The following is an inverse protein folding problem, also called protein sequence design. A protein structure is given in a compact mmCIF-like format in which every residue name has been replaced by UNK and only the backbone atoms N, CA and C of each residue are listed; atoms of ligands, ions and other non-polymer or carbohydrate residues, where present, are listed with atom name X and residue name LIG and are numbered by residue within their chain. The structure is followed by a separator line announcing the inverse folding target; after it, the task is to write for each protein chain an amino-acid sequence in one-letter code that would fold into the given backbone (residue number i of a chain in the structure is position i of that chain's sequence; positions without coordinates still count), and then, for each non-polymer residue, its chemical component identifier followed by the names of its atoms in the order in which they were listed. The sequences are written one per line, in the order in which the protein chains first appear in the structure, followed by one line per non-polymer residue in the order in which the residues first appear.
data_IF_774977185140
#
_entry.id   IF_774977185140
#
_cell.length_a   1.000
_cell.length_b   1.000
_cell.length_c   1.000
_cell.angle_alpha   90.00
_cell.angle_beta   90.00
_cell.angle_gamma   90.00
#
_symmetry.space_group_name_H-M   'P 1'
#
loop_
_entity.id
_entity.type
_entity.pdbx_description
1 polymer ?
#
# COMPACT_ATOMS: atom_id res chain seq x y z
N UNK A 1 15.34 -11.88 -1.22
CA UNK A 1 13.53 -12.01 -2.39
C UNK A 1 13.99 -12.33 -3.38
N UNK A 2 15.32 -11.99 -4.14
CA UNK A 2 15.34 -12.41 -5.79
C UNK A 2 15.21 -14.01 -5.64
N UNK A 3 16.14 -14.83 -4.81
CA UNK A 3 16.35 -16.28 -4.79
C UNK A 3 14.90 -16.84 -4.60
N UNK A 4 14.15 -16.42 -3.35
CA UNK A 4 13.04 -16.83 -3.57
C UNK A 4 12.32 -16.79 -4.68
N UNK A 5 12.25 -15.50 -5.30
CA UNK A 5 11.14 -15.36 -6.58
C UNK A 5 11.98 -16.59 -7.89
N UNK A 6 13.03 -16.26 -7.90
CA UNK A 6 13.59 -17.45 -8.80
C UNK A 6 13.16 -19.21 -8.56
N UNK A 7 13.26 -19.27 -7.60
CA UNK A 7 13.68 -20.67 -7.34
C UNK A 7 13.03 -21.77 -6.43
N UNK A 8 11.58 -20.98 -5.27
CA UNK A 8 10.55 -21.80 -5.03
C UNK A 8 9.63 -21.88 -5.83
N UNK A 9 9.25 -21.94 -6.89
CA UNK A 9 8.62 -22.66 -7.67
C UNK A 9 8.71 -23.88 -8.08
N UNK A 10 10.10 -24.28 -8.17
CA UNK A 10 10.54 -25.68 -8.72
C UNK A 10 11.38 -26.37 -7.31
N UNK A 11 11.68 -25.55 -6.17
CA UNK A 11 12.29 -25.95 -5.08
C UNK A 11 11.37 -27.33 -4.46
N UNK A 12 12.04 -28.36 -4.10
CA UNK A 12 11.65 -29.30 -3.17
C UNK A 12 12.73 -30.02 -1.91
N UNK A 13 12.07 -30.38 -1.34
CA UNK A 13 12.94 -30.83 0.27
C UNK A 13 13.27 -29.94 1.03
N UNK A 14 14.76 -30.18 1.35
CA UNK A 14 16.22 -29.22 1.90
C UNK A 14 15.72 -28.10 1.21
N UNK A 15 15.79 -27.43 0.01
CA UNK A 15 15.82 -26.54 -0.48
C UNK A 15 14.58 -25.57 -0.57
N UNK A 16 13.38 -26.29 -0.38
CA UNK A 16 12.61 -25.41 -0.34
C UNK A 16 12.08 -24.61 0.99
N UNK A 17 12.41 -25.54 1.83
CA UNK A 17 12.64 -25.52 3.63
C UNK A 17 13.82 -24.17 3.63
N UNK A 18 14.98 -24.48 2.68
CA UNK A 18 16.22 -23.01 2.97
C UNK A 18 15.80 -21.60 2.23
N UNK A 19 14.95 -21.74 1.52
CA UNK A 19 14.04 -20.12 0.53
C UNK A 19 12.91 -19.78 1.73
N UNK A 20 12.56 -20.77 2.70
CA UNK A 20 11.04 -20.27 3.44
C UNK A 20 12.34 -19.98 5.16
N UNK A 21 13.08 -20.34 5.43
CA UNK A 21 14.33 -19.72 6.44
C UNK A 21 14.52 -18.37 5.67
N UNK A 22 15.27 -18.73 5.03
CA UNK A 22 15.20 -17.17 4.09
C UNK A 22 14.26 -16.00 3.96
N UNK A 23 13.06 -16.44 3.89
CA UNK A 23 12.58 -15.48 4.16
C UNK A 23 11.63 -14.97 5.56
N UNK A 24 11.85 -16.14 6.52
CA UNK A 24 11.94 -16.00 8.20
C UNK A 24 13.08 -15.17 8.35
N UNK A 25 14.22 -15.11 8.21
CA UNK A 25 15.58 -14.31 8.55
C UNK A 25 15.22 -12.76 8.26
N UNK A 26 14.85 -12.69 6.82
CA UNK A 26 14.37 -11.14 6.24
C UNK A 26 13.06 -10.97 7.36
N UNK A 27 12.13 -11.05 7.47
CA UNK A 27 11.45 -10.67 7.99
C UNK A 27 11.27 -10.54 9.68
N UNK A 28 12.10 -11.36 10.47
CA UNK A 28 12.91 -10.80 11.63
C UNK A 28 13.82 -9.90 11.12
N UNK A 29 14.99 -9.36 10.34
CA UNK A 29 15.28 -8.64 9.85
C UNK A 29 14.70 -7.63 10.03
N UNK A 30 13.66 -7.41 9.09
CA UNK A 30 12.85 -6.00 8.95
C UNK A 30 12.20 -5.67 10.55
N UNK A 31 11.63 -6.91 11.20
CA UNK A 31 10.90 -6.10 12.57
C UNK A 31 11.79 -5.78 12.99
N UNK A 32 13.12 -6.24 13.16
CA UNK A 32 14.68 -5.35 14.20
C UNK A 32 14.72 -4.24 14.06
N UNK A 33 14.87 -4.04 12.48
CA UNK A 33 15.15 -2.97 12.05
C UNK A 33 13.92 -1.46 12.29
N UNK A 34 12.63 -2.05 12.44
CA UNK A 34 12.19 -1.29 12.98
C UNK A 34 11.75 -1.36 14.25
N UNK A 35 12.08 -1.48 14.90
CA UNK A 35 12.20 -1.99 17.05
C UNK A 35 13.43 -0.73 17.13
N UNK A 36 14.31 -1.14 16.42
CA UNK A 36 15.29 -0.11 16.58
C UNK A 36 15.29 1.53 16.08
N UNK A 37 14.45 1.53 14.61
CA UNK A 37 14.36 2.86 14.31
C UNK A 37 13.11 3.76 15.50
N UNK A 38 12.44 2.86 15.86
CA UNK A 38 11.08 2.87 16.66
C UNK A 38 11.76 3.40 18.24
N UNK A 39 12.68 2.92 19.08
CA UNK A 39 13.73 2.86 20.35
C UNK A 39 14.53 4.26 19.91
N UNK A 40 15.32 4.16 18.77
CA UNK A 40 15.49 5.69 18.25
C UNK A 40 14.64 7.09 18.09
N UNK A 41 13.40 6.64 18.00
CA UNK A 41 12.28 7.78 17.39
C UNK A 41 12.02 7.97 18.77
N UNK A 42 11.40 6.99 20.42
CA UNK A 42 10.94 7.15 21.04
C UNK A 42 11.86 7.53 22.07
N UNK A 43 13.11 7.39 21.99
CA UNK A 43 14.12 7.92 22.98
C UNK A 43 14.11 9.50 22.65
N UNK A 44 14.34 10.54 22.78
CA UNK A 44 14.96 11.85 22.60
C UNK A 44 16.73 11.33 23.07
N UNK A 45 16.79 10.26 21.83
CA UNK A 45 18.74 10.74 21.67
C UNK A 45 18.78 11.65 21.20
N UNK A 46 18.75 12.61 21.37
CA UNK A 46 20.03 14.19 20.81
C UNK A 46 20.68 13.79 19.85
N UNK A 47 20.43 13.10 18.38
CA UNK A 47 20.58 13.22 17.84
C UNK A 47 21.74 14.10 17.24
N UNK A 48 23.45 14.28 17.79
CA UNK A 48 23.95 15.54 17.63
C UNK A 48 24.39 15.16 15.82
N UNK A 49 24.45 13.87 14.95
CA UNK A 49 24.06 14.01 13.86
C UNK A 49 23.45 14.63 12.89
N UNK A 50 22.02 14.68 13.89
CA UNK A 50 20.93 16.16 12.64
C UNK A 50 21.29 17.26 13.18
N UNK A 51 21.83 17.09 14.51
CA UNK A 51 22.03 18.99 14.91
C UNK A 51 23.42 19.00 14.25
N UNK A 52 24.20 18.10 13.83
CA UNK A 52 25.51 18.66 12.80
C UNK A 52 25.08 18.51 11.38
N UNK A 53 24.24 18.14 10.76
CA UNK A 53 23.46 18.54 9.64
C UNK A 53 22.85 19.59 10.43
N UNK A 54 21.89 19.88 11.09
CA UNK A 54 21.68 21.56 11.12
C UNK A 54 22.27 22.47 11.49
N UNK A 55 23.72 22.45 12.06
CA UNK A 55 25.02 23.34 12.41
C UNK A 55 25.68 23.37 10.66
N UNK A 56 25.96 22.39 9.81
CA UNK A 56 25.94 22.71 8.58
C UNK A 56 25.30 23.63 7.73
N UNK A 57 23.99 23.23 8.15
CA UNK A 57 22.60 24.21 7.58
C UNK A 57 22.26 24.98 8.25
N UNK A 58 22.86 25.67 8.70
CA UNK A 58 22.49 27.65 9.42
C UNK A 58 21.28 27.56 10.37
N UNK A 59 21.46 27.45 11.77
CA UNK A 59 20.37 27.60 12.74
C UNK A 59 21.08 27.78 14.17
N UNK A 60 22.32 28.76 13.64
CA UNK A 60 22.80 29.15 15.41
C UNK A 60 22.25 30.46 16.00
N UNK A 61 21.88 31.21 15.72
CA UNK A 61 20.77 32.98 15.70
C UNK A 61 19.60 32.82 16.18
N UNK A 62 18.55 31.97 16.06
CA UNK A 62 17.12 32.06 16.35
C UNK A 62 17.03 32.18 17.81
N UNK A 63 17.86 31.74 18.97
CA UNK A 63 17.26 31.45 19.40
C UNK A 63 17.28 32.58 20.85
N UNK A 64 17.66 33.85 20.25
CA UNK A 64 17.60 34.73 21.07
C UNK A 64 16.84 36.05 21.08
N UNK A 65 16.20 36.32 20.30
CA UNK A 65 15.01 37.07 20.08
C UNK A 65 13.56 36.76 19.55
N UNK A 66 12.77 35.67 20.63
CA UNK A 66 11.58 35.18 20.25
C UNK A 66 10.59 36.24 20.94
N UNK A 67 10.98 36.77 21.47
CA UNK A 67 9.94 37.92 22.35
C UNK A 67 9.51 39.14 21.66
N UNK A 68 9.71 39.70 20.95
CA UNK A 68 9.74 40.49 19.98
C UNK A 68 9.50 40.42 18.82
N UNK A 69 8.45 39.45 18.23
CA UNK A 69 8.51 39.30 16.54
C UNK A 69 6.76 39.67 16.35
N UNK A 70 6.57 40.98 16.00
CA UNK A 70 5.38 41.95 15.44
C UNK A 70 6.20 41.33 13.96
N UNK A 71 4.91 40.63 13.26
CA UNK A 71 4.74 39.94 11.83
C UNK A 71 4.08 40.87 10.89
N UNK A 72 4.57 42.22 11.07
CA UNK A 72 4.61 43.35 9.83
C UNK A 72 5.89 43.55 9.49
N UNK A 73 6.61 43.35 8.24
CA UNK A 73 8.07 43.71 7.97
C UNK A 73 8.85 42.66 7.87
N UNK A 74 8.86 41.22 7.25
CA UNK A 74 9.39 40.26 7.13
C UNK A 74 9.62 40.46 5.15
N UNK A 75 10.39 41.73 4.97
CA UNK A 75 11.70 42.08 3.85
C UNK A 75 12.31 40.81 3.56
N UNK A 76 12.17 39.91 3.27
CA UNK A 76 13.40 38.36 3.05
C UNK A 76 14.42 39.12 2.01
N UNK A 77 15.42 39.88 3.03
CA UNK A 77 16.79 40.25 1.83
C UNK A 77 17.71 39.13 2.58
N UNK A 78 18.38 38.62 1.93
CA UNK A 78 19.15 37.58 1.74
C UNK A 78 18.74 36.31 1.81
N UNK A 79 18.47 35.62 0.75
CA UNK A 79 18.20 34.32 0.69
C UNK A 79 20.02 33.99 0.12
N UNK A 80 20.41 33.04 0.64
CA UNK A 80 21.31 33.04 0.48
C UNK A 80 21.59 32.10 -0.87
N UNK A 81 22.68 31.81 -1.62
CA UNK A 81 22.93 31.78 -3.02
C UNK A 81 22.71 30.22 -2.73
N UNK A 82 23.37 29.34 -2.04
CA UNK A 82 23.16 27.89 -1.77
C UNK A 82 22.16 27.62 -1.52
N UNK A 83 20.66 28.54 -1.04
CA UNK A 83 19.48 28.53 -1.29
C UNK A 83 18.71 28.04 -2.06
N UNK A 84 19.04 29.02 -3.16
CA UNK A 84 18.62 29.23 -4.69
C UNK A 84 18.91 28.21 -5.54
N UNK A 85 20.41 27.82 -5.50
CA UNK A 85 20.85 26.60 -5.96
C UNK A 85 20.44 25.38 -5.44
N UNK A 86 20.03 25.21 -4.39
CA UNK A 86 19.41 24.14 -3.68
C UNK A 86 17.93 24.16 -4.71
N UNK A 87 16.89 25.06 -4.77
CA UNK A 87 15.77 25.24 -5.34
C UNK A 87 15.97 24.53 -6.67
N UNK A 88 17.14 25.63 -7.59
CA UNK A 88 17.08 24.93 -9.01
C UNK A 88 17.69 23.36 -8.83
N UNK A 89 18.06 22.56 -8.14
CA UNK A 89 18.07 21.23 -8.03
C UNK A 89 17.17 20.61 -7.67
N UNK A 90 16.55 20.95 -6.76
CA UNK A 90 15.09 20.40 -6.66
C UNK A 90 14.40 20.37 -7.53
N UNK A 91 13.30 21.16 -8.26
CA UNK A 91 13.16 21.99 -9.63
C UNK A 91 13.81 20.87 -10.53
N UNK A 92 15.28 20.38 -10.70
CA UNK A 92 15.61 19.63 -11.97
C UNK A 92 15.28 18.61 -11.43
N UNK A 93 15.84 18.15 -10.48
CA UNK A 93 15.09 16.56 -10.01
C UNK A 93 13.92 16.14 -10.34
N UNK A 94 13.06 16.98 -9.83
CA UNK A 94 11.41 16.61 -9.73
C UNK A 94 11.32 17.02 -11.20
N UNK A 95 11.57 17.72 -12.52
CA UNK A 95 11.55 17.42 -13.41
C UNK A 95 11.90 16.06 -14.22
N UNK A 96 13.14 16.06 -14.11
CA UNK A 96 13.14 14.92 -14.70
C UNK A 96 12.87 13.22 -14.09
N UNK A 97 12.46 13.39 -12.74
CA UNK A 97 11.83 12.23 -12.20
C UNK A 97 10.56 12.54 -12.74
N UNK A 98 9.53 13.17 -12.87
CA UNK A 98 8.42 13.64 -14.19
C UNK A 98 8.50 13.00 -15.26
N UNK A 99 9.18 13.28 -15.80
CA UNK A 99 10.20 13.37 -17.39
C UNK A 99 10.37 11.81 -17.36
N UNK A 100 10.96 10.91 -16.70
CA UNK A 100 11.17 9.56 -16.49
C UNK A 100 9.78 8.37 -15.99
N UNK A 101 8.64 8.81 -15.24
CA UNK A 101 8.05 8.41 -15.45
C UNK A 101 6.93 8.47 -16.46
N UNK A 102 6.19 9.74 -16.86
CA UNK A 102 5.57 10.17 -17.96
C UNK A 102 6.34 9.11 -19.25
N UNK A 103 7.77 9.07 -19.69
CA UNK A 103 7.92 8.22 -20.69
C UNK A 103 7.97 6.77 -20.32
N UNK A 104 7.90 6.46 -19.21
CA UNK A 104 7.68 5.10 -18.75
C UNK A 104 6.27 4.52 -18.98
N UNK A 105 4.86 5.17 -18.68
CA UNK A 105 4.00 5.47 -18.69
C UNK A 105 3.69 5.35 -20.48
N UNK A 106 3.96 6.57 -21.39
CA UNK A 106 3.88 6.85 -22.34
C UNK A 106 4.49 5.62 -23.50
N UNK A 107 5.55 4.82 -23.10
CA UNK A 107 6.34 3.86 -23.56
C UNK A 107 5.38 2.61 -23.60
N UNK A 108 4.89 2.51 -22.41
CA UNK A 108 3.89 0.97 -22.21
C UNK A 108 2.51 1.09 -23.02
N UNK A 109 2.24 2.30 -22.79
CA UNK A 109 0.50 2.61 -23.68
C UNK A 109 0.96 2.96 -24.98
N UNK A 110 1.76 3.36 -25.89
CA UNK A 110 2.03 3.39 -27.53
C UNK A 110 1.96 1.66 -27.57
N UNK A 111 2.91 1.21 -26.56
CA UNK A 111 3.57 -0.37 -27.48
C UNK A 111 2.16 -1.32 -27.00
N UNK A 112 1.25 -0.82 -26.02
CA UNK A 112 0.01 -1.96 -25.36
C UNK A 112 -1.42 -1.70 -26.46
N UNK A 113 -1.51 -0.84 -26.82
CA UNK A 113 -2.92 -0.23 -27.07
C UNK A 113 -2.89 -0.25 -28.27
N UNK A 114 -2.14 -0.88 -29.13
CA UNK A 114 -2.38 -1.61 -30.77
C UNK A 114 -2.88 -2.79 -30.33
N UNK A 115 -2.09 -3.61 -29.48
CA UNK A 115 -2.95 -5.08 -29.53
C UNK A 115 -3.93 -5.17 -28.79
N UNK A 116 -4.82 -4.35 -27.82
CA UNK A 116 -6.07 -4.47 -26.69
C UNK A 116 -7.00 -4.62 -28.02
N UNK A 117 -7.68 -6.22 -28.03
CA UNK A 117 -8.46 -6.11 -28.91
C UNK A 117 -9.74 -7.11 -28.00
N UNK A 118 -10.88 -7.09 -28.38
CA UNK A 118 -12.16 -7.37 -27.94
C UNK A 118 -11.77 -8.74 -27.71
N UNK A 119 -11.70 -9.69 -28.53
CA UNK A 119 -10.93 -11.20 -28.33
C UNK A 119 -9.74 -11.39 -27.16
N UNK A 120 -9.11 -10.48 -26.85
CA UNK A 120 -8.13 -10.42 -25.72
C UNK A 120 -8.92 -10.17 -24.36
N UNK A 121 -9.98 -9.43 -24.64
CA UNK A 121 -10.55 -9.67 -22.93
C UNK A 121 -11.71 -10.10 -22.65
N UNK A 122 -12.46 -10.83 -23.69
CA UNK A 122 -13.52 -11.03 -23.92
C UNK A 122 -13.82 -12.82 -24.37
N UNK A 123 -12.40 -12.91 -25.49
CA UNK A 123 -12.49 -14.17 -25.96
C UNK A 123 -12.58 -15.84 -25.45
N UNK A 124 -12.69 -16.55 -25.96
CA UNK A 124 -12.71 -17.93 -25.44
C UNK A 124 -11.71 -18.05 -25.18
N UNK A 125 -11.41 -18.82 -24.02
CA UNK A 125 -9.47 -19.21 -23.89
C UNK A 125 -9.77 -20.78 -24.51
N UNK A 126 -9.11 -20.74 -26.06
CA UNK A 126 -8.49 -22.03 -26.70
C UNK A 126 -7.21 -22.18 -26.84
N UNK A 127 -6.26 -23.18 -26.94
CA UNK A 127 -4.87 -23.52 -26.85
C UNK A 127 -4.43 -22.43 -27.59
N UNK A 128 -5.34 -21.57 -28.49
CA UNK A 128 -4.28 -20.83 -29.73
C UNK A 128 -4.98 -19.52 -29.86
N UNK A 129 -5.75 -19.26 -28.71
CA UNK A 129 -6.10 -17.67 -28.23
C UNK A 129 -6.17 -17.53 -26.77
N UNK A 130 -5.22 -16.45 -26.18
CA UNK A 130 -5.35 -16.02 -25.38
C UNK A 130 -5.80 -14.74 -24.33
N UNK A 131 -6.91 -15.24 -23.40
CA UNK A 131 -7.89 -14.17 -23.29
C UNK A 131 -7.64 -13.42 -21.63
N UNK A 132 -8.40 -12.54 -21.09
CA UNK A 132 -7.88 -11.91 -19.95
C UNK A 132 -8.85 -12.19 -19.09
N UNK A 133 -10.15 -12.23 -19.58
CA UNK A 133 -11.47 -12.86 -19.14
C UNK A 133 -11.46 -13.50 -17.97
N UNK A 134 -10.71 -14.75 -17.79
CA UNK A 134 -10.72 -15.46 -16.37
C UNK A 134 -9.71 -14.43 -15.39
N UNK A 135 -8.94 -13.63 -15.98
CA UNK A 135 -7.90 -12.90 -15.11
C UNK A 135 -8.81 -11.49 -14.20
N UNK A 136 -9.74 -10.83 -15.05
CA UNK A 136 -10.37 -10.17 -14.54
C UNK A 136 -11.44 -10.36 -13.71
N UNK A 137 -11.64 -11.77 -13.88
CA UNK A 137 -13.29 -12.36 -12.91
C UNK A 137 -12.20 -12.85 -11.48
N UNK A 138 -11.18 -13.38 -11.80
CA UNK A 138 -10.29 -13.71 -10.17
C UNK A 138 -9.83 -12.15 -9.94
N UNK A 139 -9.56 -11.52 -10.09
CA UNK A 139 -8.89 -10.23 -9.69
C UNK A 139 -10.07 -9.45 -8.92
N UNK A 140 -11.65 -9.63 -9.87
CA UNK A 140 -12.92 -9.18 -8.84
C UNK A 140 -12.77 -10.09 -7.61
N UNK A 141 -12.95 -11.14 -7.91
CA UNK A 141 -13.05 -12.02 -6.79
C UNK A 141 -12.19 -11.83 -6.15
N UNK A 142 -11.12 -12.00 -6.08
CA UNK A 142 -10.29 -11.34 -5.03
C UNK A 142 -10.67 -10.27 -4.28
N UNK A 143 -10.39 -9.40 -4.99
CA UNK A 143 -10.55 -7.66 -4.50
C UNK A 143 -11.65 -7.81 -3.60
N UNK A 144 -13.40 -8.11 -3.98
CA UNK A 144 -14.03 -8.34 -3.30
C UNK A 144 -13.96 -9.15 -1.59
N UNK A 145 -13.75 -10.06 -1.60
CA UNK A 145 -13.52 -10.79 -0.91
C UNK A 145 -12.35 -10.45 0.15
N UNK A 146 -10.98 -9.92 -0.46
CA UNK A 146 -10.52 -9.27 0.37
C UNK A 146 -10.51 -7.59 1.06
N UNK A 147 -11.41 -7.28 0.48
CA UNK A 147 -12.11 -5.82 1.02
C UNK A 147 -12.91 -6.41 1.57
N UNK A 148 -13.90 -6.84 2.16
CA UNK A 148 -15.10 -7.47 2.73
C UNK A 148 -14.63 -7.91 4.61
N UNK A 149 -13.43 -8.46 4.29
CA UNK A 149 -12.68 -8.95 5.36
C UNK A 149 -11.54 -7.64 5.81
N UNK A 150 -10.85 -7.01 5.28
CA UNK A 150 -9.65 -6.93 5.25
C UNK A 150 -10.46 -4.64 5.64
N UNK A 151 -11.48 -4.46 5.21
CA UNK A 151 -12.47 -3.19 5.94
C UNK A 151 -12.98 -2.80 7.14
N UNK A 152 -13.72 -3.75 7.10
CA UNK A 152 -14.19 -3.36 8.46
C UNK A 152 -13.28 -3.62 9.76
N UNK A 153 -12.39 -4.72 9.70
CA UNK A 153 -11.55 -5.03 10.54
C UNK A 153 -10.23 -4.38 10.94
N UNK A 154 -9.83 -3.84 9.70
CA UNK A 154 -8.84 -2.19 9.76
C UNK A 154 -9.44 -1.45 9.99
N UNK A 155 -10.68 -0.36 9.80
CA UNK A 155 -11.55 0.49 10.09
C UNK A 155 -11.77 0.42 11.85
N UNK A 156 -12.07 -1.00 12.38
CA UNK A 156 -12.56 -1.31 13.88
C UNK A 156 -11.22 -0.58 14.53
N UNK A 157 -10.14 -1.89 14.06
CA UNK A 157 -8.69 -1.49 14.75
C UNK A 157 -7.99 -0.12 14.98
N UNK A 158 -8.64 0.46 13.40
CA UNK A 158 -7.80 1.68 13.61
C UNK A 158 -8.96 2.79 14.92
N UNK A 159 -10.14 2.78 14.99
CA UNK A 159 -11.19 3.04 15.93
C UNK A 159 -10.80 2.89 17.56
N UNK A 160 -10.65 1.70 17.74
CA UNK A 160 -9.89 0.88 18.60
C UNK A 160 -8.66 1.78 19.02
N UNK A 161 -7.68 1.87 18.36
CA UNK A 161 -6.47 3.07 18.33
C UNK A 161 -6.35 4.00 18.69
N UNK A 162 -7.29 4.29 18.28
CA UNK A 162 -7.28 6.09 18.64
C UNK A 162 -8.84 6.59 19.53
N UNK A 163 -9.55 5.96 19.39
CA UNK A 163 -10.54 6.06 20.57
C UNK A 163 -10.50 5.36 21.72
N UNK A 164 -10.30 4.28 22.17
CA UNK A 164 -10.32 3.40 23.38
C UNK A 164 -9.24 3.57 23.74
N UNK A 165 -8.00 3.81 23.12
CA UNK A 165 -6.71 3.57 23.92
C UNK A 165 -6.15 4.34 24.47
N UNK A 166 -6.03 4.03 25.69
CA UNK A 166 -4.80 5.33 26.37
C UNK A 166 -3.79 5.57 25.28
N UNK A 167 -3.65 6.72 24.95
CA UNK A 167 -2.34 7.36 24.29
C UNK A 167 -0.58 6.25 24.61
N UNK A 168 -0.86 5.81 25.50
CA UNK A 168 0.76 5.34 26.02
C UNK A 168 0.45 4.05 26.74
N UNK A 169 -0.75 3.76 26.31
CA UNK A 169 -0.79 1.92 26.40
C UNK A 169 0.79 0.96 25.26
N UNK A 170 1.36 0.30 26.32
CA UNK A 170 2.45 -0.90 25.81
C UNK A 170 1.85 -1.48 24.45
N UNK A 171 0.42 -1.96 25.00
CA UNK A 171 -0.04 -2.91 24.30
C UNK A 171 -0.27 -1.90 22.59
N UNK A 172 -0.71 -0.72 23.08
CA UNK A 172 -0.88 0.23 21.37
C UNK A 172 0.66 0.20 20.87
N UNK A 173 1.24 0.58 21.84
CA UNK A 173 2.72 0.83 21.04
C UNK A 173 3.19 -0.71 20.40
N UNK A 174 2.84 -1.57 20.73
CA UNK A 174 3.20 -2.47 20.24
C UNK A 174 2.73 -3.14 18.55
N UNK A 175 1.48 -2.82 18.72
CA UNK A 175 0.41 -3.17 17.74
C UNK A 175 0.87 -2.04 16.57
N UNK A 176 1.42 -0.90 17.13
CA UNK A 176 1.58 -0.06 16.14
C UNK A 176 2.92 0.02 15.13
N UNK A 177 4.09 -0.60 15.95
CA UNK A 177 5.39 -0.47 15.54
C UNK A 177 5.13 -2.45 14.63
N UNK A 178 4.28 -3.64 14.89
CA UNK A 178 3.76 -4.42 14.13
C UNK A 178 3.16 -3.87 12.90
N UNK A 179 2.37 -3.22 12.79
CA UNK A 179 1.87 -2.53 11.60
C UNK A 179 2.48 -1.76 10.82
N UNK A 180 3.63 -1.12 11.37
CA UNK A 180 4.63 -0.63 10.67
C UNK A 180 5.56 -1.51 9.85
N UNK A 181 6.20 -2.31 10.80
CA UNK A 181 6.85 -3.52 10.24
C UNK A 181 6.01 -4.17 9.01
N UNK A 182 4.88 -4.73 9.08
CA UNK A 182 4.25 -5.14 8.50
C UNK A 182 3.89 -4.99 6.89
N UNK A 183 3.83 -3.37 7.11
CA UNK A 183 3.84 -2.27 5.68
C UNK A 183 5.38 -2.68 4.92
N UNK A 184 6.56 -2.67 5.74
CA UNK A 184 8.03 -2.60 5.09
C UNK A 184 7.90 -4.37 4.66
N UNK A 185 7.29 -5.27 4.62
CA UNK A 185 7.96 -6.63 4.18
C UNK A 185 7.10 -6.78 2.81
N UNK A 186 8.76 -7.58 1.96
CA UNK A 186 8.23 -7.50 0.67
C UNK A 186 7.17 -8.69 0.45
N UNK A 187 6.03 -8.42 -0.98
CA UNK A 187 4.76 -9.23 -0.81
C UNK A 187 5.23 -10.65 -0.99
N UNK A 188 6.39 -10.78 -1.75
CA UNK A 188 6.48 -12.13 -1.69
C UNK A 188 7.00 -13.23 -0.35
N UNK A 189 7.64 -12.41 0.19
CA UNK A 189 7.01 -13.32 1.80
C UNK A 189 5.96 -13.29 2.01
N UNK A 190 4.70 -12.26 1.97
CA UNK A 190 3.47 -12.48 2.60
C UNK A 190 2.64 -13.87 1.51
N UNK A 191 3.08 -13.90 0.04
CA UNK A 191 2.77 -14.97 -0.32
C UNK A 191 3.69 -16.38 -0.28
N UNK A 192 4.21 -16.43 0.73
CA UNK A 192 5.19 -17.69 1.28
C UNK A 192 4.84 -18.03 2.37
N UNK A 193 4.76 -16.90 3.50
CA UNK A 193 3.43 -17.04 4.40
C UNK A 193 1.98 -17.66 4.19
N UNK A 194 1.32 -17.18 2.92
CA UNK A 194 -0.14 -17.36 2.84
C UNK A 194 0.36 -18.75 2.39
N UNK A 195 1.18 -19.50 1.64
CA UNK A 195 1.02 -20.40 1.07
C UNK A 195 1.25 -21.14 2.16
N UNK A 196 2.08 -21.57 3.29
CA UNK A 196 2.42 -21.91 4.40
C UNK A 196 1.14 -22.33 5.28
N UNK A 197 0.37 -21.49 5.32
CA UNK A 197 -0.68 -20.85 6.55
C UNK A 197 -1.68 -21.60 5.63
N UNK A 198 -2.23 -21.11 4.59
CA UNK A 198 -3.33 -21.03 3.67
C UNK A 198 -3.66 -22.33 2.96
N UNK A 199 -2.72 -22.80 2.24
CA UNK A 199 -2.72 -24.10 1.52
C UNK A 199 -2.15 -25.32 2.30
N UNK A 200 -0.75 -25.09 2.95
CA UNK A 200 -0.30 -26.29 3.47
C UNK A 200 -1.06 -26.46 4.97
N UNK A 201 -1.19 -25.66 6.07
CA UNK A 201 -1.79 -26.01 7.13
C UNK A 201 -3.55 -26.03 6.97
N UNK A 202 -4.27 -25.23 6.34
CA UNK A 202 -5.77 -24.95 6.36
C UNK A 202 -5.98 -25.88 5.49
N UNK A 203 -4.90 -26.48 4.40
CA UNK A 203 -5.51 -27.51 3.37
C UNK A 203 -5.91 -26.98 2.18
N UNK A 204 -6.28 -25.47 1.95
CA UNK A 204 -7.12 -24.97 0.74
C UNK A 204 -6.79 -25.29 -0.60
N UNK A 205 -5.52 -25.24 -0.52
CA UNK A 205 -4.77 -25.57 -1.87
C UNK A 205 -4.68 -24.25 -2.68
N UNK A 206 -4.19 -24.03 -3.45
CA UNK A 206 -4.41 -23.18 -4.46
C UNK A 206 -5.35 -22.62 -5.25
N UNK A 207 -5.96 -21.09 -4.12
CA UNK A 207 -7.41 -21.04 -4.80
C UNK A 207 -7.35 -19.27 -4.53
N UNK A 208 -8.38 -18.82 -5.24
CA UNK A 208 -8.29 -17.70 -5.48
C UNK A 208 -8.97 -16.94 -3.60
N UNK A 209 -9.55 -17.98 -2.87
CA UNK A 209 -9.90 -18.05 -1.60
C UNK A 209 -8.54 -17.09 -0.62
N UNK A 210 -7.32 -18.47 -0.73
CA UNK A 210 -6.25 -18.72 0.01
C UNK A 210 -5.37 -17.02 -0.95
N UNK A 211 -5.20 -16.92 -2.21
CA UNK A 211 -4.93 -15.43 -2.54
C UNK A 211 -5.44 -14.28 -2.02
N UNK A 212 -6.98 -14.18 -1.99
CA UNK A 212 -7.71 -13.27 -0.99
C UNK A 212 -7.09 -13.04 0.20
N UNK A 213 -7.35 -14.06 1.09
CA UNK A 213 -7.02 -14.01 2.12
C UNK A 213 -5.35 -13.72 2.48
N UNK A 214 -4.50 -14.03 1.72
CA UNK A 214 -3.21 -13.83 1.58
C UNK A 214 -2.83 -12.19 0.93
N UNK A 215 -3.92 -11.30 0.55
CA UNK A 215 -4.28 -10.18 0.42
C UNK A 215 -4.55 -9.13 1.26
N UNK A 216 -5.83 -9.83 1.99
CA UNK A 216 -6.21 -9.12 3.17
C UNK A 216 -4.73 -8.87 4.48
N UNK A 217 -4.00 -9.99 4.60
CA UNK A 217 -2.68 -9.67 5.39
C UNK A 217 -1.63 -8.61 4.45
N UNK A 218 -1.61 -8.64 3.45
CA UNK A 218 -0.87 -7.40 3.07
C UNK A 218 -1.60 -6.00 3.15
N UNK A 219 -2.92 -5.58 3.06
CA UNK A 219 -3.53 -4.47 2.81
C UNK A 219 -4.16 -4.14 3.85
N UNK A 220 -4.41 -5.01 5.36
CA UNK A 220 -4.75 -4.87 6.40
C UNK A 220 -3.79 -3.43 7.18
N UNK A 221 -2.45 -3.34 7.18
CA UNK A 221 -1.74 -2.93 8.04
C UNK A 221 -2.12 -1.42 7.81
N UNK A 222 -1.79 -1.39 5.80
CA UNK A 222 -2.39 -0.09 5.24
C UNK A 222 -3.61 0.43 5.35
N UNK A 223 -4.70 0.00 5.17
CA UNK A 223 -5.80 0.51 5.73
C UNK A 223 -6.60 0.71 7.23
N UNK A 224 -5.67 0.02 8.19
CA UNK A 224 -5.39 0.42 9.43
C UNK A 224 -4.48 1.29 10.02
N UNK A 225 -3.57 1.96 9.48
CA UNK A 225 -2.92 3.15 9.31
C UNK A 225 -3.41 3.92 8.67
N UNK A 226 -3.65 4.27 7.71
CA UNK A 226 -4.48 5.22 6.61
C UNK A 226 -5.92 5.80 7.92
N UNK A 227 -6.76 5.05 7.88
CA UNK A 227 -7.66 5.15 9.14
C UNK A 227 -7.72 6.22 10.45
N UNK A 228 -6.59 5.25 10.80
CA UNK A 228 -5.78 5.47 12.43
C UNK A 228 -5.34 7.45 12.03
N UNK A 229 -4.76 7.59 11.07
CA UNK A 229 -4.26 9.04 10.49
C UNK A 229 -5.20 9.55 10.31
N UNK A 230 -6.17 9.54 9.57
CA UNK A 230 -7.44 10.52 9.16
C UNK A 230 -8.23 10.44 10.55
N UNK A 231 -8.44 9.56 11.61
CA UNK A 231 -9.44 9.57 12.59
C UNK A 231 -8.73 10.62 13.15
N UNK A 232 -7.28 10.60 13.96
CA UNK A 232 -6.34 11.73 14.50
C UNK A 232 -6.11 12.83 14.27
N UNK A 233 -6.88 13.36 12.66
CA UNK A 233 -6.72 14.69 12.27
C UNK A 233 -7.92 15.19 12.63
N UNK A 234 -8.76 14.68 12.81
CA UNK A 234 -9.89 15.08 13.52
C UNK A 234 -9.56 16.32 14.68
N UNK A 235 -10.32 17.58 14.61
CA UNK A 235 -10.64 17.93 15.62
C UNK A 235 -10.94 17.10 17.03
N UNK A 236 -10.26 17.55 18.10
CA UNK A 236 -10.37 16.72 19.54
C UNK A 236 -11.90 17.68 20.05
N UNK A 237 -12.12 19.23 19.96
CA UNK A 237 -13.30 20.22 20.18
C UNK A 237 -14.66 19.27 19.59
N UNK A 238 -14.43 18.62 18.50
CA UNK A 238 -16.15 17.89 17.92
C UNK A 238 -16.10 16.51 19.16
N UNK A 239 -15.36 15.90 19.50
CA UNK A 239 -15.60 14.90 20.39
C UNK A 239 -15.97 15.56 21.67
N UNK A 240 -14.84 16.63 22.37
CA UNK A 240 -15.14 17.02 23.45
C UNK A 240 -16.94 17.80 23.60
N UNK A 241 -17.22 18.09 22.68
CA UNK A 241 -18.15 18.81 22.34
C UNK A 241 -19.49 18.48 22.59
N UNK A 242 -19.57 16.40 21.55
CA UNK A 242 -20.45 15.82 21.60
C UNK A 242 -20.48 15.06 23.08
N UNK A 243 -19.51 15.05 23.30
CA UNK A 243 -19.60 14.61 25.07
C UNK A 243 -20.26 15.58 26.19
N UNK A 244 -19.74 16.87 26.05
CA UNK A 244 -20.24 17.91 27.17
C UNK A 244 -21.65 18.10 26.57
N UNK A 245 -22.06 17.47 25.68
CA UNK A 245 -23.83 17.56 25.49
C UNK A 245 -24.34 16.03 26.01
N UNK A 246 -23.69 15.71 26.42
CA UNK A 246 -24.27 14.12 26.71
C UNK A 246 -24.89 13.17 26.10
N UNK A 247 -23.80 13.05 24.95
CA UNK A 247 -23.74 11.87 24.49
C UNK A 247 -22.53 10.95 24.75
N UNK A 248 -22.97 9.37 24.36
CA UNK A 248 -21.87 8.30 24.82
C UNK A 248 -21.03 8.07 23.96
N UNK A 249 -19.52 7.87 24.44
CA UNK A 249 -18.67 7.54 23.21
C UNK A 249 -18.82 7.02 21.89
N UNK A 250 -20.00 5.96 22.23
CA UNK A 250 -20.20 5.32 20.88
C UNK A 250 -21.17 6.28 20.15
N UNK A 251 -22.01 6.54 20.45
CA UNK A 251 -22.92 7.77 19.79
C UNK A 251 -21.57 8.68 19.01
N UNK A 252 -21.12 9.39 20.33
CA UNK A 252 -20.06 10.19 19.10
C UNK A 252 -19.32 9.80 17.93
N UNK A 253 -18.50 8.75 17.90
CA UNK A 253 -17.69 8.04 17.23
C UNK A 253 -18.49 7.77 15.94
N UNK A 254 -19.63 6.98 16.29
CA UNK A 254 -20.65 6.50 14.82
C UNK A 254 -21.46 8.08 14.06
N UNK A 255 -21.77 8.58 14.77
CA UNK A 255 -22.77 10.35 14.34
C UNK A 255 -21.38 11.47 14.03
N UNK A 256 -19.99 11.22 14.77
CA UNK A 256 -19.53 12.34 14.83
C UNK A 256 -18.31 12.55 13.78
N UNK A 257 -17.39 11.34 14.52
CA UNK A 257 -16.07 11.06 14.41
C UNK A 257 -15.91 9.98 12.48
N UNK A 258 -16.81 9.07 12.77
CA UNK A 258 -16.55 8.11 11.40
C UNK A 258 -17.17 9.31 9.91
N UNK A 259 -18.39 9.99 10.30
CA UNK A 259 -18.88 10.49 9.35
C UNK A 259 -17.82 12.04 8.60
N UNK A 260 -17.14 12.22 9.98
CA UNK A 260 -16.18 13.48 9.61
C UNK A 260 -14.58 12.96 9.09
N UNK A 261 -14.60 11.52 9.09
CA UNK A 261 -13.06 10.91 8.45
C UNK A 261 -13.64 10.10 7.34
N UNK A 262 -14.80 10.19 6.92
CA UNK A 262 -14.99 9.22 6.05
C UNK A 262 -14.71 9.19 4.68
N UNK A 263 -14.10 10.68 4.21
CA UNK A 263 -13.43 10.82 2.68
C UNK A 263 -11.55 10.20 2.91
N UNK A 264 -11.04 10.12 4.15
CA UNK A 264 -10.30 9.52 4.70
C UNK A 264 -9.85 8.38 4.29
N UNK A 265 -10.81 7.46 4.83
CA UNK A 265 -11.19 6.15 4.83
C UNK A 265 -11.54 5.30 3.39
N UNK A 266 -12.18 6.08 2.76
CA UNK A 266 -12.66 5.95 1.29
C UNK A 266 -11.04 6.20 0.84
N UNK A 267 -10.71 6.98 0.75
CA UNK A 267 -8.82 7.06 0.23
C UNK A 267 -8.52 5.91 0.58
N UNK A 268 -8.14 5.25 1.82
CA UNK A 268 -7.50 3.93 2.52
C UNK A 268 -8.09 2.96 1.95
N UNK A 269 -9.53 2.78 1.52
CA UNK A 269 -10.03 1.48 0.67
C UNK A 269 -9.96 1.60 -0.92
N UNK A 270 -9.73 2.87 -1.56
CA UNK A 270 -8.93 3.06 -3.05
C UNK A 270 -7.85 3.03 -3.56
N UNK A 271 -6.70 3.35 -2.20
CA UNK A 271 -5.39 2.94 -2.04
C UNK A 271 -4.86 1.65 -1.70
N UNK A 272 -5.62 0.67 -1.46
CA UNK A 272 -5.82 -0.84 -0.83
C UNK A 272 -6.19 -1.68 -2.17
N UNK A 273 -7.26 -0.58 -2.81
CA UNK A 273 -8.03 -1.70 -4.11
C UNK A 273 -6.60 -1.77 -5.49
N UNK A 274 -6.00 -0.40 -5.37
CA UNK A 274 -4.64 0.19 -6.36
C UNK A 274 -3.39 -1.20 -6.21
N UNK A 275 -3.39 -1.37 -5.02
CA UNK A 275 -2.28 -2.27 -4.25
C UNK A 275 -3.12 -3.90 -4.80
N UNK A 276 -4.34 -4.13 -4.62
CA UNK A 276 -4.78 -5.35 -4.81
C UNK A 276 -4.00 -5.92 -6.16
N UNK A 277 -5.12 -4.75 -7.12
CA UNK A 277 -4.90 -5.00 -8.84
C UNK A 277 -4.03 -5.41 -9.00
N UNK A 278 -2.52 -4.33 -8.62
CA UNK A 278 -0.82 -4.47 -8.76
C UNK A 278 -0.21 -5.98 -8.24
N UNK A 279 -1.12 -6.45 -7.54
CA UNK A 279 -0.41 -7.68 -6.74
C UNK A 279 0.17 -9.02 -7.71
N UNK A 280 1.18 -9.47 -7.64
CA UNK A 280 1.11 -10.54 -8.48
C UNK A 280 2.40 -11.23 -7.60
N UNK A 281 3.08 -10.55 -6.98
CA UNK A 281 4.19 -12.30 -6.32
C UNK A 281 4.10 -13.05 -5.13
N UNK A 282 2.84 -12.18 -4.65
CA UNK A 282 2.31 -13.07 -3.17
C UNK A 282 1.19 -14.06 -3.94
N UNK A 283 0.71 -13.61 -5.28
CA UNK A 283 -0.52 -14.40 -5.50
C UNK A 283 -0.23 -15.71 -6.39
N UNK A 284 1.12 -15.53 -6.91
CA UNK A 284 1.73 -16.27 -7.53
C UNK A 284 1.72 -17.97 -7.07
N UNK A 285 1.93 -17.83 -5.30
CA UNK A 285 2.15 -18.99 -4.40
C UNK A 285 0.66 -19.56 -4.25
N UNK A 286 0.27 -18.23 -3.77
CA UNK A 286 -1.24 -18.63 -3.27
C UNK A 286 -2.48 -18.63 -3.89
N UNK A 287 -2.87 -18.27 -4.70
CA UNK A 287 -4.37 -18.29 -5.74
C UNK A 287 -3.62 -18.99 -7.05
N UNK A 288 -2.67 -18.89 -7.59
CA UNK A 288 -1.99 -19.64 -8.75
C UNK A 288 -1.60 -18.85 -10.09
N UNK A 289 -1.15 -19.42 -10.76
CA UNK A 289 -0.49 -19.41 -12.21
C UNK A 289 -0.96 -19.86 -13.41
N UNK A 290 -2.73 -19.66 -12.97
CA UNK A 290 -3.66 -20.68 -14.30
C UNK A 290 -4.42 -19.91 -15.54
N UNK A 291 -4.42 -19.85 -16.56
CA UNK A 291 -5.35 -19.19 -17.49
C UNK A 291 -6.58 -20.12 -17.43
N UNK A 292 -7.18 -20.83 -16.67
CA UNK A 292 -9.16 -20.63 -17.07
C UNK A 292 -9.80 -20.28 -16.21
N UNK A 293 -10.81 -20.12 -16.17
CA UNK A 293 -11.90 -19.53 -15.46
C UNK A 293 -11.45 -20.18 -13.96
N UNK A 294 -12.04 -19.57 -12.97
CA UNK A 294 -12.32 -20.84 -11.37
C UNK A 294 -13.58 -20.82 -11.41
N UNK A 295 -13.87 -21.92 -11.22
CA UNK A 295 -15.39 -22.28 -11.02
C UNK A 295 -16.19 -21.76 -9.67
N UNK A 296 -15.17 -21.46 -8.69
CA UNK A 296 -15.75 -20.68 -7.56
C UNK A 296 -14.01 -20.33 -6.60
N UNK A 297 -14.42 -19.60 -5.52
CA UNK A 297 -12.86 -18.95 -4.26
C UNK A 297 -12.59 -20.32 -4.20
N UNK A 298 -12.75 -21.93 -4.16
CA UNK A 298 -11.97 -22.72 -3.76
C UNK A 298 -11.08 -23.07 -5.35
N UNK A 299 -11.48 -22.79 -6.16
CA UNK A 299 -10.46 -23.14 -7.16
C UNK A 299 -9.34 -22.30 -7.94
N UNK A 300 -8.37 -22.49 -7.96
CA UNK A 300 -7.12 -22.02 -8.71
C UNK A 300 -7.43 -21.12 -9.78
N UNK A 301 -6.64 -19.65 -9.38
CA UNK A 301 -7.28 -17.98 -10.55
C UNK A 301 -6.10 -17.21 -10.27
N UNK A 302 -5.76 -16.90 -11.36
CA UNK A 302 -4.41 -15.67 -11.78
C UNK A 302 -5.38 -14.55 -11.68
N UNK A 303 -4.71 -13.67 -10.74
CA UNK A 303 -4.60 -11.97 -10.87
C UNK A 303 -4.59 -11.37 -12.55
N UNK A 304 -4.80 -10.54 -12.74
CA UNK A 304 -4.72 -9.64 -13.80
C UNK A 304 -3.11 -9.42 -13.93
N UNK A 305 -2.37 -8.94 -12.77
CA UNK A 305 -0.97 -8.86 -12.80
C UNK A 305 -0.13 -9.78 -12.85
N UNK A 306 -0.85 -11.19 -12.03
CA UNK A 306 -0.14 -12.61 -12.33
C UNK A 306 -0.19 -13.20 -13.95
N UNK A 307 -1.40 -12.63 -14.49
CA UNK A 307 -1.38 -13.01 -15.83
C UNK A 307 -0.38 -12.42 -16.70
N UNK A 308 -0.04 -10.89 -16.61
CA UNK A 308 0.71 -10.27 -17.22
C UNK A 308 2.21 -10.90 -16.98
N UNK A 309 2.49 -11.44 -15.60
CA UNK A 309 3.47 -12.16 -15.44
C UNK A 309 4.28 -13.44 -15.83
N UNK A 310 2.73 -14.17 -16.34
CA UNK A 310 3.03 -15.55 -17.25
C UNK A 310 3.14 -15.06 -18.84
N UNK A 311 2.33 -14.17 -19.29
CA UNK A 311 2.91 -13.78 -20.46
C UNK A 311 4.38 -12.62 -20.77
N UNK A 312 4.79 -12.68 -19.49
CA UNK A 312 6.24 -11.84 -20.04
C UNK A 312 7.17 -13.21 -19.51
N UNK A 313 6.80 -13.89 -18.65
CA UNK A 313 8.34 -15.10 -18.50
C UNK A 313 8.43 -15.83 -19.55
N UNK A 314 6.93 -16.26 -20.41
CA UNK A 314 7.31 -17.01 -21.33
C UNK A 314 7.93 -16.65 -22.58
N UNK A 315 8.21 -15.45 -22.43
CA UNK A 315 9.14 -14.85 -23.53
C UNK A 315 8.32 -14.86 -25.10
N UNK A 316 7.24 -15.43 -25.35
CA UNK A 316 6.19 -15.72 -26.58
C UNK A 316 5.09 -14.73 -26.86
N UNK A 317 4.66 -13.96 -25.92
CA UNK A 317 3.39 -13.09 -25.76
C UNK A 317 3.87 -12.16 -25.69
N UNK A 318 4.98 -11.31 -25.84
CA UNK A 318 5.45 -9.99 -25.73
C UNK A 318 4.33 -8.70 -25.75
N UNK A 319 3.84 -9.07 -27.05
CA UNK A 319 2.62 -8.16 -27.11
C UNK A 319 1.30 -8.07 -26.59
N UNK A 320 0.70 -9.00 -26.28
CA UNK A 320 0.06 -9.35 -24.98
C UNK A 320 0.69 -8.60 -23.97
N UNK A 321 1.48 -8.99 -23.35
CA UNK A 321 2.13 -8.82 -21.72
C UNK A 321 2.13 -6.97 -21.74
N UNK A 322 2.19 -5.78 -23.40
CA UNK A 322 2.46 -4.87 -23.03
C UNK A 322 0.68 -4.50 -23.20
N UNK A 323 0.24 -5.67 -23.89
CA UNK A 323 -1.54 -4.82 -23.75
C UNK A 323 -1.89 -5.41 -22.28
N UNK A 324 -1.76 -5.81 -21.89
CA UNK A 324 -2.32 -6.43 -20.25
C UNK A 324 -1.68 -4.95 -19.33
N UNK A 325 -0.78 -5.18 -19.37
CA UNK A 325 0.54 -3.80 -19.06
C UNK A 325 -0.48 -2.79 -19.07
N UNK A 326 -0.44 -2.44 -20.10
CA UNK A 326 -1.43 -0.79 -20.28
C UNK A 326 -3.00 -0.86 -19.84
N UNK A 327 -3.47 -2.40 -19.77
CA UNK A 327 -4.78 -2.58 -19.30
C UNK A 327 -4.96 -1.84 -18.15
N UNK A 328 -3.25 -2.79 -17.38
CA UNK A 328 -3.51 -2.09 -15.62
C UNK A 328 -3.13 -0.62 -15.27
N UNK A 329 -2.60 -0.62 -16.36
CA UNK A 329 -1.69 1.40 -15.50
C UNK A 329 -3.20 2.23 -15.79
N UNK A 330 -3.87 1.95 -17.19
CA UNK A 330 -5.67 2.65 -17.25
C UNK A 330 -6.48 2.28 -16.26
N UNK A 331 -6.41 1.02 -15.83
CA UNK A 331 -7.29 0.49 -14.38
C UNK A 331 -6.64 1.54 -13.39
N UNK A 332 -5.41 1.73 -12.87
CA UNK A 332 -4.73 2.47 -11.75
C UNK A 332 -4.99 3.43 -12.29
N UNK A 333 -4.66 4.29 -13.45
CA UNK A 333 -4.72 5.88 -13.27
C UNK A 333 -6.49 6.16 -13.20
N UNK A 334 -7.35 5.63 -13.53
CA UNK A 334 -9.12 5.61 -13.23
C UNK A 334 -9.53 5.54 -12.16
N UNK A 335 -8.30 4.41 -11.02
CA UNK A 335 -8.45 4.29 -9.82
C UNK A 335 -7.97 5.89 -9.02
N UNK A 336 -7.04 5.90 -9.48
CA UNK A 336 -6.58 7.40 -9.00
C UNK A 336 -7.65 8.66 -9.56
N UNK A 337 -8.06 8.65 -10.66
CA UNK A 337 -8.90 9.61 -10.96
C UNK A 337 -9.97 9.73 -10.07
N UNK A 338 -11.10 8.48 -9.98
CA UNK A 338 -11.99 8.27 -9.42
C UNK A 338 -11.68 8.85 -7.37
N UNK A 339 -10.16 8.50 -7.00
CA UNK A 339 -10.38 9.14 -5.89
C UNK A 339 -9.91 10.04 -5.38
N UNK A 340 -9.43 11.16 -6.96
CA UNK A 340 -9.31 12.85 -6.49
C UNK A 340 -10.00 13.39 -6.99
N UNK A 341 -11.60 13.00 -7.43
CA UNK A 341 -13.12 13.54 -8.16
C UNK A 341 -13.96 13.08 -6.49
N UNK A 342 -13.68 11.98 -5.51
CA UNK A 342 -14.46 11.95 -4.71
C UNK A 342 -13.72 12.63 -3.69
N UNK A 343 -12.48 12.50 -3.43
CA UNK A 343 -11.97 13.53 -2.34
C UNK A 343 -12.40 15.35 -2.41
N UNK A 344 -12.37 15.70 -3.91
CA UNK A 344 -12.92 17.05 -4.31
C UNK A 344 -14.37 17.05 -3.44
N UNK A 345 -15.29 16.24 -4.11
CA UNK A 345 -17.02 16.66 -3.62
C UNK A 345 -16.64 16.32 -1.93
N UNK A 346 -16.31 15.12 -1.42
CA UNK A 346 -16.40 15.14 0.17
C UNK A 346 -15.97 16.03 1.12
N UNK A 347 -14.76 17.05 0.13
CA UNK A 347 -14.45 18.38 0.82
C UNK A 347 -15.45 19.51 0.88
N UNK A 348 -16.71 19.22 0.12
CA UNK A 348 -17.41 20.63 -0.17
C UNK A 348 -18.17 20.73 0.78
N UNK A 349 -18.67 19.26 1.32
CA UNK A 349 -19.91 19.03 2.04
C UNK A 349 -19.66 18.99 3.94
N UNK A 350 -18.70 19.53 3.70
CA UNK A 350 -17.81 19.92 5.50
C UNK A 350 -16.91 21.18 5.21
#
# INVERSE_FOLDING_TARGET
TINIALEMGYATGIHRSSLIATAFVLLLFILLLNIILYLIKGNHINFDFITSIKDLFFIKNIKKNINEFSFKNIKMKNVSIKSEILKYISIFATIISTLFLLFIVLFILIRGLPYINFNLLFGESNNSQMTLFPAIVSTAMMLFMSLIIAVPIGVFSAIYLTEYSKANGKLIYAIRIFTDSLSGIPSIVFGLFGMLIFLDLFGLGRSVLAGSLTLVLIILPSIIRQTEETLISIPASLREGSLALGASKVRTIFKIVLPCGFSGIITAIILSIGRIVGESAALIYTSGAVRYMPAGYLNAGSSFAVMMWMFSSEGLYINQTFATASILLMIVIFLNALLFVLNNKLKKDY
#
